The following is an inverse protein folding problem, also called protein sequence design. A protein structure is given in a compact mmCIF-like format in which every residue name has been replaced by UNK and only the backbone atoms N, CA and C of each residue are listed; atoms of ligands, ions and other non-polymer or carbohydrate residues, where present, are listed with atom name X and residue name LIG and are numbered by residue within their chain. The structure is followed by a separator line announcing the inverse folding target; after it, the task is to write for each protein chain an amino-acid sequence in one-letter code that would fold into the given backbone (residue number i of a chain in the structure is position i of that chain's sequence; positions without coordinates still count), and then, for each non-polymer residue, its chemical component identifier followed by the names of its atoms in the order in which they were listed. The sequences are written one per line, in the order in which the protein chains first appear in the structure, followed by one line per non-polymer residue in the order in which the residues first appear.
data_IF_352417613243
#
_entry.id   IF_352417613243
#
_cell.length_a   1.000
_cell.length_b   1.000
_cell.length_c   1.000
_cell.angle_alpha   90.00
_cell.angle_beta   90.00
_cell.angle_gamma   90.00
#
_symmetry.space_group_name_H-M   'P 1'
#
loop_
_entity.id
_entity.type
_entity.pdbx_description
1 polymer ?
#
# COMPACT_ATOMS: atom_id res chain seq x y z
N UNK A 1 -45.27 7.02 -5.89
CA UNK A 1 -44.71 7.54 -4.78
C UNK A 1 -44.07 6.58 -3.72
N UNK A 2 -43.02 6.35 -3.55
CA UNK A 2 -41.89 5.91 -2.79
C UNK A 2 -40.62 7.19 -2.16
N UNK A 3 -41.05 7.95 -1.51
CA UNK A 3 -39.96 8.52 -0.59
C UNK A 3 -38.72 7.92 -0.54
N UNK A 4 -37.72 8.21 -0.81
CA UNK A 4 -36.39 7.86 -0.24
C UNK A 4 -35.95 8.72 1.17
N UNK A 5 -35.87 8.22 2.05
CA UNK A 5 -35.30 8.22 3.51
C UNK A 5 -33.80 8.90 3.18
N UNK A 6 -33.45 9.77 2.69
CA UNK A 6 -31.86 10.13 3.00
C UNK A 6 -31.71 10.05 4.13
N UNK A 7 -31.11 9.72 4.63
CA UNK A 7 -30.63 9.46 6.22
C UNK A 7 -29.11 10.69 6.47
N UNK A 8 -29.20 12.13 7.04
CA UNK A 8 -28.16 12.51 7.14
C UNK A 8 -26.73 11.79 8.28
N UNK A 9 -25.67 12.01 8.17
CA UNK A 9 -24.95 11.72 8.86
C UNK A 9 -24.61 12.54 9.99
N UNK A 10 -24.45 12.43 11.02
CA UNK A 10 -23.85 14.12 12.15
C UNK A 10 -22.36 13.85 11.93
N UNK A 11 -22.00 15.39 12.30
CA UNK A 11 -21.55 16.18 12.79
C UNK A 11 -20.12 16.25 12.03
N UNK A 12 -19.76 17.27 11.65
CA UNK A 12 -18.83 17.57 10.75
C UNK A 12 -17.92 17.89 12.44
N UNK A 13 -16.97 16.74 12.93
CA UNK A 13 -16.12 17.10 13.98
C UNK A 13 -15.10 18.15 13.14
N UNK A 14 -14.98 19.26 13.28
CA UNK A 14 -13.71 20.55 12.79
C UNK A 14 -11.94 19.48 13.34
N UNK A 15 -11.17 19.74 12.73
CA UNK A 15 -10.21 19.18 12.78
C UNK A 15 -8.99 19.15 14.30
N UNK A 16 -9.17 18.50 15.29
CA UNK A 16 -8.73 18.93 16.25
C UNK A 16 -6.87 19.33 15.65
N UNK A 17 -6.59 20.24 15.99
CA UNK A 17 -5.28 20.85 15.66
C UNK A 17 -4.41 19.69 16.67
N UNK A 18 -3.24 19.05 16.17
CA UNK A 18 -2.37 17.98 16.87
C UNK A 18 -1.29 18.33 16.61
N UNK A 19 -0.57 18.63 17.46
CA UNK A 19 0.47 18.44 17.86
C UNK A 19 1.76 18.58 17.02
N UNK A 20 2.41 18.97 16.20
CA UNK A 20 4.08 18.84 15.28
C UNK A 20 4.73 17.52 15.02
N UNK A 21 3.93 16.89 14.59
CA UNK A 21 4.21 15.51 13.90
C UNK A 21 3.98 16.15 12.33
N UNK A 22 4.83 15.02 11.75
CA UNK A 22 4.83 15.41 10.42
C UNK A 22 3.66 14.29 10.00
N UNK A 23 2.55 15.09 9.42
CA UNK A 23 1.69 14.29 8.64
C UNK A 23 2.05 12.94 8.02
N UNK A 24 1.34 11.92 7.78
CA UNK A 24 1.60 10.81 6.90
C UNK A 24 0.43 11.58 5.86
N UNK A 25 0.81 11.69 4.09
CA UNK A 25 -0.16 11.69 3.30
C UNK A 25 -0.46 10.32 2.86
N UNK A 26 -1.73 10.45 2.51
CA UNK A 26 -1.84 8.96 1.45
C UNK A 26 -2.66 10.00 0.28
N UNK A 27 -2.08 9.72 -1.40
CA UNK A 27 -3.02 10.17 -1.96
C UNK A 27 -3.27 9.28 -3.09
N UNK A 28 -4.69 9.05 -3.63
CA UNK A 28 -4.54 7.37 -5.01
C UNK A 28 -6.06 7.74 -5.63
N UNK A 29 -6.24 6.80 -6.03
CA UNK A 29 -7.45 6.51 -6.76
C UNK A 29 -7.41 4.85 -6.53
N UNK A 30 -8.98 4.17 -6.41
CA UNK A 30 -8.78 3.15 -6.58
C UNK A 30 -10.14 2.50 -7.44
N UNK A 31 -10.68 1.34 -7.00
CA UNK A 31 -11.37 0.35 -8.16
C UNK A 31 -13.51 1.29 -7.42
N UNK A 32 -13.30 1.99 -6.61
CA UNK A 32 -14.21 2.59 -5.80
C UNK A 32 -14.08 4.46 -6.00
N UNK A 33 -13.22 4.91 -6.74
CA UNK A 33 -13.30 6.57 -6.67
C UNK A 33 -12.71 6.18 -8.37
N UNK A 34 -12.59 5.77 -9.13
CA UNK A 34 -12.40 5.35 -10.51
C UNK A 34 -12.33 3.84 -11.28
N UNK A 35 -13.00 4.31 -12.43
CA UNK A 35 -13.08 2.92 -13.51
C UNK A 35 -12.21 2.72 -14.01
N UNK A 36 -12.17 1.46 -14.55
CA UNK A 36 -10.48 1.18 -15.20
C UNK A 36 -9.79 2.02 -15.80
N UNK A 37 -10.54 2.50 -16.73
CA UNK A 37 -9.72 2.83 -17.94
C UNK A 37 -9.13 4.63 -17.09
N UNK A 38 -9.72 5.09 -16.42
CA UNK A 38 -8.73 6.08 -15.39
C UNK A 38 -7.27 5.05 -14.68
N UNK A 39 -7.94 4.21 -14.12
CA UNK A 39 -7.03 3.45 -13.39
C UNK A 39 -5.97 2.81 -13.70
N UNK A 40 -5.63 2.64 -15.23
CA UNK A 40 -4.98 1.99 -16.33
C UNK A 40 -3.88 2.97 -16.93
N UNK A 41 -4.18 4.37 -16.41
CA UNK A 41 -3.53 5.59 -17.06
C UNK A 41 -2.72 6.22 -16.05
N UNK A 42 -2.51 5.80 -14.45
CA UNK A 42 -1.81 5.66 -13.55
C UNK A 42 -1.01 4.64 -12.98
N UNK A 43 -1.17 3.85 -13.82
CA UNK A 43 -0.11 2.35 -12.80
C UNK A 43 1.39 2.62 -13.32
N UNK A 44 1.99 2.47 -12.76
CA UNK A 44 3.87 2.14 -12.75
C UNK A 44 4.26 1.20 -12.43
N UNK A 45 4.45 0.60 -13.82
CA UNK A 45 5.13 -0.55 -14.25
C UNK A 45 6.25 -0.78 -13.87
N UNK A 46 6.38 -1.68 -13.48
CA UNK A 46 7.09 -2.57 -12.30
C UNK A 46 9.09 -2.18 -12.52
N UNK A 47 9.23 -1.61 -13.84
CA UNK A 47 10.65 -1.63 -14.39
C UNK A 47 10.88 0.26 -14.42
N UNK A 48 9.52 0.74 -14.10
CA UNK A 48 9.62 2.40 -13.73
C UNK A 48 9.29 2.73 -12.53
N UNK A 49 9.18 1.91 -11.46
CA UNK A 49 8.77 1.91 -9.88
C UNK A 49 9.85 2.43 -9.60
N UNK A 50 11.73 2.31 -9.34
CA UNK A 50 12.46 2.35 -9.09
C UNK A 50 12.85 4.07 -9.42
N UNK A 51 12.68 4.49 -10.68
CA UNK A 51 13.03 5.54 -11.09
C UNK A 51 11.62 7.00 -10.53
N UNK A 52 10.37 6.49 -10.52
CA UNK A 52 9.50 7.17 -9.82
C UNK A 52 9.50 7.23 -8.55
N UNK A 53 10.01 6.25 -7.83
CA UNK A 53 10.36 6.75 -6.58
C UNK A 53 11.24 7.49 -5.95
N UNK A 54 12.49 7.55 -6.71
CA UNK A 54 13.68 8.29 -6.82
C UNK A 54 12.85 9.95 -7.15
N UNK A 55 11.84 10.09 -8.09
CA UNK A 55 11.95 11.28 -8.37
C UNK A 55 10.89 11.94 -7.22
N UNK A 56 9.98 11.08 -7.04
CA UNK A 56 8.89 11.22 -6.17
C UNK A 56 9.51 11.65 -4.54
N UNK A 57 10.93 11.32 -4.15
CA UNK A 57 11.64 11.79 -3.22
C UNK A 57 11.93 12.94 -3.22
N UNK A 58 12.22 13.31 -4.54
CA UNK A 58 12.88 14.92 -5.10
C UNK A 58 11.34 16.03 -4.94
N UNK A 59 10.27 15.42 -4.81
CA UNK A 59 9.49 16.43 -5.16
C UNK A 59 9.32 17.63 -3.43
N UNK A 60 9.10 18.32 -3.71
CA UNK A 60 9.31 19.42 -2.39
C UNK A 60 8.33 18.85 -1.51
N UNK A 61 8.91 18.95 0.15
CA UNK A 61 7.79 19.10 1.15
C UNK A 61 7.98 17.38 1.67
N UNK A 62 8.55 16.25 0.62
CA UNK A 62 8.42 14.79 0.59
C UNK A 62 10.06 14.45 1.31
N UNK A 63 9.52 13.88 2.26
CA UNK A 63 10.76 13.12 2.90
C UNK A 63 11.12 11.98 3.22
N UNK A 64 9.82 11.37 3.24
CA UNK A 64 9.73 9.33 2.83
C UNK A 64 8.61 9.13 1.90
N UNK A 65 8.89 8.35 1.16
CA UNK A 65 8.36 8.02 0.19
C UNK A 65 7.68 6.18 -0.11
N UNK A 66 6.52 6.08 -0.87
CA UNK A 66 5.98 4.64 -0.48
C UNK A 66 4.96 4.92 -2.05
N UNK A 67 5.37 4.10 -3.05
CA UNK A 67 4.33 3.71 -4.17
C UNK A 67 3.59 2.78 -4.29
N UNK A 68 2.42 2.46 -4.06
CA UNK A 68 1.54 1.54 -4.52
C UNK A 68 0.63 1.68 -5.26
N UNK A 69 1.00 0.41 -6.53
CA UNK A 69 0.26 -0.14 -7.71
C UNK A 69 0.14 -1.08 -8.02
N UNK A 70 -1.11 -1.18 -8.59
CA UNK A 70 -1.72 -2.85 -7.96
C UNK A 70 -2.87 -2.79 -9.21
N UNK A 71 -3.68 -3.96 -9.94
CA UNK A 71 -4.52 -3.81 -10.55
C UNK A 71 -5.61 -2.58 -9.89
N UNK A 72 -5.71 -2.74 -8.74
CA UNK A 72 -7.06 -1.95 -7.77
C UNK A 72 -6.85 -0.70 -7.58
N UNK A 73 -5.30 -0.50 -7.30
CA UNK A 73 -5.41 0.70 -6.82
C UNK A 73 -3.87 1.07 -7.56
N UNK A 74 -3.53 2.85 -7.23
CA UNK A 74 -2.53 3.33 -7.58
C UNK A 74 -2.19 4.54 -6.20
N UNK A 75 -1.31 4.25 -5.23
CA UNK A 75 -1.27 5.14 -4.03
C UNK A 75 -0.05 5.52 -3.71
N UNK A 76 0.11 6.59 -3.27
CA UNK A 76 1.66 7.28 -3.02
C UNK A 76 1.11 7.89 -1.54
N UNK A 77 2.39 7.15 -0.83
CA UNK A 77 2.15 7.32 0.75
C UNK A 77 3.32 8.12 0.70
N UNK A 78 3.03 9.53 1.73
CA UNK A 78 4.36 10.44 1.68
C UNK A 78 3.84 10.36 3.13
N UNK A 79 5.50 10.78 3.80
CA UNK A 79 5.64 11.55 4.74
C UNK A 79 6.32 12.89 4.48
N UNK A 80 5.95 14.02 5.10
CA UNK A 80 6.14 15.45 5.10
C UNK A 80 5.46 16.31 5.30
N UNK A 81 5.56 17.83 4.54
CA UNK A 81 5.23 19.08 5.30
C UNK A 81 3.40 18.99 5.19
N UNK A 82 2.44 17.93 4.59
CA UNK A 82 1.03 18.01 4.19
C UNK A 82 0.42 18.27 3.31
N UNK A 83 1.39 19.16 2.17
CA UNK A 83 0.85 19.44 1.41
C UNK A 83 0.91 18.84 0.03
N UNK A 84 -0.31 18.35 -0.54
CA UNK A 84 -0.87 17.65 -1.38
C UNK A 84 -0.62 18.01 -2.80
N UNK A 85 -0.86 19.68 -3.12
CA UNK A 85 -0.33 19.74 -4.79
C UNK A 85 0.97 19.89 -5.26
N UNK A 86 1.93 19.37 -4.85
CA UNK A 86 2.73 19.05 -5.10
C UNK A 86 3.07 17.66 -5.94
N UNK A 87 2.16 16.75 -4.74
CA UNK A 87 2.22 15.35 -5.18
C UNK A 87 1.48 15.28 -6.45
N UNK A 88 0.18 16.07 -6.28
CA UNK A 88 -0.47 15.92 -7.65
C UNK A 88 -0.16 15.83 -9.20
N UNK A 89 0.28 17.08 -8.66
CA UNK A 89 1.10 17.57 -10.01
C UNK A 89 2.53 17.00 -10.49
N UNK A 90 2.79 16.07 -8.96
CA UNK A 90 3.71 15.67 -9.41
C UNK A 90 3.22 13.98 -10.41
N UNK A 91 2.57 13.37 -10.05
CA UNK A 91 1.80 12.63 -9.87
C UNK A 91 0.61 12.40 -11.70
N UNK A 92 0.25 13.66 -11.75
CA UNK A 92 -0.02 14.08 -13.13
C UNK A 92 0.71 14.38 -14.45
N UNK A 93 2.02 14.96 -13.82
CA UNK A 93 3.30 15.11 -14.76
C UNK A 93 3.77 13.89 -14.81
N UNK A 94 3.92 12.60 -14.43
CA UNK A 94 5.29 11.49 -14.56
C UNK A 94 3.87 10.38 -15.82
N UNK A 95 2.73 10.50 -15.74
CA UNK A 95 2.04 9.96 -16.51
C UNK A 95 1.17 11.12 -17.81
N UNK A 96 1.74 11.97 -17.68
CA UNK A 96 1.65 12.65 -18.89
C UNK A 96 0.04 12.62 -19.04
N UNK A 97 -0.84 13.44 -18.00
CA UNK A 97 -2.25 13.31 -17.96
C UNK A 97 -2.53 14.35 -18.59
N UNK A 98 -1.86 15.67 -19.28
CA UNK A 98 -2.26 17.01 -19.08
C UNK A 98 -2.53 16.62 -20.97
N UNK A 99 -1.46 15.66 -21.56
CA UNK A 99 -1.20 15.82 -22.81
C UNK A 99 -2.58 14.87 -23.55
N UNK A 100 -3.03 13.74 -22.50
CA UNK A 100 -4.20 12.80 -23.09
C UNK A 100 -5.33 13.63 -22.60
N UNK A 101 -5.21 15.76 -21.91
CA UNK A 101 -6.59 16.13 -21.44
C UNK A 101 -7.57 14.87 -20.68
N UNK A 102 -6.69 14.28 -19.33
CA UNK A 102 -7.42 13.77 -18.34
C UNK A 102 -6.95 14.33 -17.09
N UNK A 103 -8.46 14.87 -16.38
CA UNK A 103 -8.30 15.50 -15.22
C UNK A 103 -8.91 14.18 -14.37
N UNK A 104 -7.78 14.00 -13.32
CA UNK A 104 -8.05 12.32 -12.37
C UNK A 104 -8.30 13.29 -11.00
N UNK A 105 -8.60 14.93 -10.74
CA UNK A 105 -8.43 15.17 -9.50
C UNK A 105 -9.70 15.09 -9.21
N UNK A 106 -10.92 14.35 -9.50
CA UNK A 106 -12.51 14.06 -9.00
C UNK A 106 -12.69 12.61 -8.64
N UNK A 107 -11.53 11.93 -8.95
CA UNK A 107 -11.42 10.53 -9.04
C UNK A 107 -10.08 10.31 -7.32
N UNK A 108 -9.35 11.31 -6.90
CA UNK A 108 -8.36 11.00 -5.93
C UNK A 108 -8.44 11.33 -4.69
N UNK A 109 -8.49 9.99 -4.02
CA UNK A 109 -8.69 10.49 -2.37
C UNK A 109 -7.71 10.82 -1.52
N UNK A 110 -7.55 11.74 -0.31
CA UNK A 110 -6.47 12.05 0.12
C UNK A 110 -7.00 12.05 1.31
N UNK A 111 -5.76 11.96 2.14
CA UNK A 111 -6.18 11.05 3.50
C UNK A 111 -4.77 11.66 4.43
N UNK A 112 -4.78 12.00 5.35
CA UNK A 112 -3.84 13.19 6.44
C UNK A 112 -4.23 12.28 7.33
N UNK A 113 -3.01 12.03 8.39
CA UNK A 113 -2.48 11.88 9.50
C UNK A 113 -3.45 9.93 10.24
N UNK A 114 -4.42 10.12 10.95
CA UNK A 114 -4.92 9.01 11.56
C UNK A 114 -5.83 8.23 10.35
N UNK A 115 -6.47 8.82 9.59
CA UNK A 115 -7.44 8.50 8.53
C UNK A 115 -6.35 7.72 7.64
N UNK A 116 -5.01 8.06 6.88
CA UNK A 116 -4.39 8.11 6.39
C UNK A 116 -3.33 7.15 6.95
N UNK A 117 -3.05 6.34 8.15
CA UNK A 117 -2.83 5.32 8.96
C UNK A 117 -3.74 4.44 8.86
N UNK A 118 -4.95 4.72 9.20
CA UNK A 118 -6.22 3.24 8.93
C UNK A 118 -6.05 2.95 7.61
N UNK A 119 -6.12 3.62 6.73
CA UNK A 119 -6.32 3.23 5.59
C UNK A 119 -5.24 2.74 5.07
N UNK A 120 -3.69 2.45 5.31
CA UNK A 120 -2.63 1.62 5.34
C UNK A 120 -2.96 0.40 6.07
N UNK A 121 -3.47 0.15 6.85
CA UNK A 121 -3.81 -1.37 7.66
C UNK A 121 -5.30 -1.77 6.95
N UNK A 122 -6.44 -1.24 6.72
CA UNK A 122 -7.20 -1.44 5.95
C UNK A 122 -6.71 -2.32 4.58
N UNK A 123 -6.11 -2.06 3.68
CA UNK A 123 -5.22 -1.95 3.05
C UNK A 123 -4.38 -2.93 2.97
N UNK A 124 -3.51 -3.18 4.09
CA UNK A 124 -2.75 -4.50 4.54
C UNK A 124 -3.49 -5.72 5.10
N UNK A 125 -4.73 -5.20 5.39
CA UNK A 125 -5.59 -6.60 5.67
C UNK A 125 -6.16 -6.99 4.88
N UNK A 126 -6.24 -6.54 4.00
CA UNK A 126 -7.27 -6.32 2.50
C UNK A 126 -8.79 -6.25 2.84
N UNK A 127 -8.68 -4.80 3.73
CA UNK A 127 -10.33 -4.31 3.56
C UNK A 127 -10.96 -3.59 3.15
N UNK A 128 -9.83 -3.33 2.42
CA UNK A 128 -10.08 -1.82 0.76
C UNK A 128 -10.10 -3.05 -0.18
N UNK A 129 -9.80 -4.06 -0.57
CA UNK A 129 -10.02 -4.40 -1.70
C UNK A 129 -10.85 -4.91 -2.01
N UNK A 130 -11.12 -5.00 -3.36
CA UNK A 130 -12.06 -5.21 -4.41
C UNK A 130 -12.96 -6.53 -3.68
N UNK A 131 -12.09 -7.64 -3.25
CA UNK A 131 -12.27 -9.12 -2.77
C UNK A 131 -12.33 -8.74 -1.13
N UNK A 132 -13.09 -8.49 -0.36
CA UNK A 132 -12.65 -7.92 0.47
C UNK A 132 -11.77 -9.56 1.34
N UNK A 133 -10.65 -9.41 2.11
CA UNK A 133 -9.66 -10.13 3.30
C UNK A 133 -9.09 -10.97 1.87
N UNK A 134 -8.40 -10.55 0.14
CA UNK A 134 -7.60 -10.81 -0.76
C UNK A 134 -6.64 -11.27 -0.42
N UNK A 135 -5.49 -12.45 -0.14
CA UNK A 135 -4.26 -12.90 0.53
C UNK A 135 -3.28 -11.96 -0.61
N UNK A 136 -3.39 -11.93 -1.70
CA UNK A 136 -3.07 -10.80 -2.58
C UNK A 136 -2.32 -9.61 -2.15
N UNK A 137 -2.91 -8.55 -1.83
CA UNK A 137 -2.88 -7.32 -1.96
C UNK A 137 -1.92 -7.50 -0.41
N UNK A 138 -1.59 -7.90 0.69
CA UNK A 138 -0.88 -7.92 1.71
C UNK A 138 0.79 -8.29 0.90
N UNK A 139 0.84 -9.40 -0.24
CA UNK A 139 1.93 -9.77 -0.71
C UNK A 139 2.46 -8.74 -1.90
N UNK A 140 1.76 -8.05 -2.41
CA UNK A 140 2.09 -6.44 -3.28
C UNK A 140 2.37 -5.35 -2.42
N UNK A 141 1.13 -5.29 -1.14
CA UNK A 141 2.02 -4.53 -0.21
C UNK A 141 3.64 -4.15 -0.08
N UNK A 142 4.42 -5.63 0.57
CA UNK A 142 5.34 -6.04 0.80
C UNK A 142 6.68 -5.74 -0.35
N UNK A 143 5.86 -6.11 -1.52
CA UNK A 143 6.90 -5.95 -3.08
C UNK A 143 6.89 -4.18 -3.34
N UNK A 144 6.08 -3.69 -3.14
CA UNK A 144 6.15 -2.11 -2.95
C UNK A 144 7.26 -1.81 -1.93
N UNK A 145 6.78 -1.93 -0.69
CA UNK A 145 7.74 -1.44 0.18
C UNK A 145 9.39 -1.63 0.47
N UNK A 146 9.72 -2.91 -0.50
CA UNK A 146 10.85 -3.69 -0.73
C UNK A 146 11.56 -2.91 -1.66
N UNK A 147 10.68 -2.45 -2.76
CA UNK A 147 11.36 -1.53 -3.84
C UNK A 147 11.65 -0.20 -3.69
N UNK A 148 10.80 0.45 -2.69
CA UNK A 148 11.51 1.65 -1.66
C UNK A 148 11.87 1.48 -0.91
N UNK A 149 12.69 0.41 -0.38
CA UNK A 149 13.33 0.25 0.86
C UNK A 149 15.03 -0.01 -0.06
N UNK A 150 14.74 -0.35 -1.26
CA UNK A 150 15.80 -1.08 -2.09
C UNK A 150 16.40 0.42 -2.92
N UNK A 151 15.74 1.74 -3.59
CA UNK A 151 15.79 3.02 -3.52
C UNK A 151 16.01 3.70 -2.57
N UNK A 152 16.03 3.63 -1.03
CA UNK A 152 16.21 4.37 -0.11
C UNK A 152 15.85 5.54 0.34
N UNK A 153 14.00 5.67 0.07
CA UNK A 153 13.31 6.45 -0.11
C UNK A 153 12.39 6.30 1.30
N UNK A 154 12.43 5.55 2.03
CA UNK A 154 11.63 5.18 3.57
C UNK A 154 12.85 5.54 4.07
N UNK A 155 11.63 6.18 5.24
CA UNK A 155 13.17 6.69 6.75
C UNK A 155 12.45 5.65 7.57
N UNK A 156 11.95 5.97 9.10
CA UNK A 156 12.45 5.41 10.61
C UNK A 156 10.31 5.79 10.64
N UNK A 157 9.82 6.51 9.65
CA UNK A 157 8.46 6.13 9.76
C UNK A 157 7.72 5.25 9.17
N UNK A 158 8.23 5.61 8.07
CA UNK A 158 7.17 4.41 6.88
C UNK A 158 7.59 3.28 7.39
N UNK A 159 8.73 2.96 7.27
CA UNK A 159 9.40 1.53 7.81
C UNK A 159 8.48 0.92 9.29
N UNK A 160 8.35 1.93 10.47
CA UNK A 160 7.59 1.14 11.54
C UNK A 160 6.47 1.47 10.95
N UNK A 161 5.36 2.09 10.19
CA UNK A 161 4.23 2.00 9.69
C UNK A 161 3.69 0.37 8.79
N UNK A 162 4.78 0.18 7.96
CA UNK A 162 4.42 -0.93 7.15
C UNK A 162 5.22 -2.37 7.60
N UNK A 163 5.74 -2.38 8.88
CA UNK A 163 6.19 -3.28 9.93
C UNK A 163 4.73 -3.62 10.39
N UNK A 164 4.37 -2.56 11.72
CA UNK A 164 3.83 -2.43 12.21
C UNK A 164 1.56 -2.74 11.44
N UNK A 165 1.54 -2.85 10.24
CA UNK A 165 0.71 -2.87 9.64
C UNK A 165 0.95 -4.53 8.67
N UNK A 166 2.14 -5.13 8.40
CA UNK A 166 2.27 -6.47 8.43
C UNK A 166 2.09 -7.55 9.56
N UNK A 167 2.30 -6.75 10.65
CA UNK A 167 1.88 -7.50 11.83
C UNK A 167 0.90 -7.65 11.94
N UNK A 168 0.14 -6.46 11.97
CA UNK A 168 -1.74 -6.44 12.31
C UNK A 168 -2.47 -7.44 10.99
N UNK A 169 -1.53 -7.19 10.02
CA UNK A 169 -2.76 -7.87 9.24
C UNK A 169 -2.70 -9.46 8.92
N UNK A 170 -1.57 -10.15 9.69
CA UNK A 170 -1.29 -11.24 10.16
C UNK A 170 -2.23 -11.87 10.96
N UNK A 171 -2.20 -10.96 12.20
CA UNK A 171 -3.11 -11.14 13.58
C UNK A 171 -4.62 -11.31 13.15
N UNK A 172 -4.87 -9.87 12.26
CA UNK A 172 -6.32 -10.07 11.91
C UNK A 172 -6.71 -11.62 10.88
N UNK A 173 -5.78 -11.65 9.90
CA UNK A 173 -6.07 -13.05 9.29
C UNK A 173 -6.39 -13.88 10.28
N UNK A 174 -5.54 -14.33 11.34
CA UNK A 174 -5.48 -15.69 12.01
C UNK A 174 -6.66 -15.52 12.79
N UNK A 175 -6.70 -14.37 13.17
CA UNK A 175 -7.70 -14.45 14.75
C UNK A 175 -9.05 -13.87 14.42
N UNK A 176 -9.49 -13.57 13.01
CA UNK A 176 -10.67 -13.21 12.44
C UNK A 176 -11.14 -14.26 11.07
N UNK A 177 -12.57 -14.12 10.75
CA UNK A 177 -12.96 -14.92 10.01
C UNK A 177 -12.28 -14.73 8.50
N UNK A 178 -11.92 -13.48 8.31
CA UNK A 178 -11.46 -12.47 7.10
C UNK A 178 -10.90 -13.50 6.76
N UNK A 179 -9.64 -14.46 6.83
CA UNK A 179 -9.00 -14.97 6.23
C UNK A 179 -9.57 -16.15 5.77
N UNK A 180 -10.54 -16.87 6.46
CA UNK A 180 -11.07 -18.50 6.47
C UNK A 180 -11.73 -18.80 4.93
N UNK A 181 -12.69 -17.32 4.50
CA UNK A 181 -13.11 -17.48 3.41
C UNK A 181 -12.96 -16.57 2.28
N UNK A 182 -11.43 -15.89 1.76
CA UNK A 182 -11.20 -15.10 1.18
C UNK A 182 -11.21 -15.77 -0.21
N UNK A 183 -12.22 -15.16 -1.19
CA UNK A 183 -12.80 -15.29 -2.36
C UNK A 183 -11.45 -14.40 -2.96
N UNK A 184 -10.81 -14.37 -4.26
CA UNK A 184 -9.94 -14.09 -4.77
C UNK A 184 -10.74 -13.54 -6.09
N UNK A 185 -9.85 -12.90 -6.68
CA UNK A 185 -10.25 -12.10 -8.25
C UNK A 185 -10.44 -13.36 -9.04
N UNK A 186 -9.47 -14.14 -8.97
CA UNK A 186 -9.08 -15.16 -9.92
C UNK A 186 -10.69 -16.52 -9.58
N UNK A 187 -10.94 -16.17 -8.59
CA UNK A 187 -12.33 -17.37 -8.20
C UNK A 187 -13.54 -16.49 -8.37
N UNK A 188 -13.44 -15.87 -8.52
CA UNK A 188 -14.79 -14.78 -8.95
C UNK A 188 -14.85 -15.10 -10.32
N UNK A 189 -13.20 -15.17 -11.54
CA UNK A 189 -13.46 -14.94 -12.68
C UNK A 189 -14.65 -16.57 -12.84
N UNK A 190 -13.78 -17.60 -12.56
CA UNK A 190 -14.13 -19.06 -12.45
C UNK A 190 -15.54 -18.93 -11.87
N UNK A 191 -16.15 -18.41 -11.29
CA UNK A 191 -17.76 -18.61 -10.65
C UNK A 191 -18.34 -17.70 -11.91
N UNK A 192 -17.96 -16.93 -12.45
CA UNK A 192 -18.28 -16.02 -13.59
C UNK A 192 -18.62 -17.10 -14.90
N UNK A 193 -17.19 -17.62 -15.37
CA UNK A 193 -17.54 -18.76 -16.50
C UNK A 193 -18.42 -19.90 -16.04
N UNK A 194 -18.83 -20.39 -14.85
CA UNK A 194 -19.53 -21.27 -14.19
C UNK A 194 -20.95 -20.73 -14.33
N UNK A 195 -21.10 -19.44 -14.40
CA UNK A 195 -22.55 -19.15 -15.09
C UNK A 195 -22.96 -19.12 -16.27
N UNK A 196 -22.10 -19.31 -17.28
CA UNK A 196 -21.89 -19.55 -18.71
C UNK A 196 -21.92 -20.82 -19.24
N UNK A 197 -21.05 -21.66 -18.60
CA UNK A 197 -20.70 -23.36 -18.52
C UNK A 197 -21.45 -24.00 -17.42
N UNK A 198 -22.10 -24.88 -17.42
CA UNK A 198 -22.67 -25.74 -16.42
C UNK A 198 -21.17 -26.55 -16.25
N UNK A 199 -20.70 -26.72 -17.33
CA UNK A 199 -19.36 -28.22 -16.84
C UNK A 199 -18.28 -27.59 -17.66
N UNK A 200 -17.20 -27.70 -16.94
CA UNK A 200 -16.00 -27.46 -17.98
C UNK A 200 -14.96 -28.47 -18.17
N UNK A 201 -15.63 -29.96 -18.29
CA UNK A 201 -14.80 -31.01 -18.61
C UNK A 201 -14.23 -31.11 -20.19
N UNK A 202 -15.20 -30.29 -20.75
CA UNK A 202 -15.00 -30.79 -22.39
C UNK A 202 -14.80 -29.66 -23.33
N UNK A 203 -14.25 -28.73 -21.95
CA UNK A 203 -13.90 -26.55 -22.19
C UNK A 203 -12.55 -26.55 -22.41
N UNK A 204 -11.80 -25.60 -23.19
CA UNK A 204 -10.35 -25.48 -23.14
C UNK A 204 -10.25 -24.42 -22.71
N UNK A 205 -9.49 -24.23 -21.52
CA UNK A 205 -9.33 -22.63 -20.94
C UNK A 205 -7.57 -21.91 -21.54
N UNK A 206 -7.90 -21.01 -21.79
CA UNK A 206 -6.58 -20.30 -22.19
C UNK A 206 -6.26 -19.36 -21.16
N UNK A 207 -5.17 -19.34 -20.46
CA UNK A 207 -4.61 -18.26 -19.36
C UNK A 207 -3.96 -17.66 -20.06
N UNK A 208 -3.79 -16.12 -19.67
CA UNK A 208 -3.25 -15.34 -20.83
C UNK A 208 -1.85 -14.40 -19.28
N UNK A 209 -0.56 -14.81 -19.08
CA UNK A 209 0.39 -14.72 -18.27
C UNK A 209 0.63 -16.01 -17.16
N UNK A 210 1.73 -15.44 -16.56
CA UNK A 210 2.26 -16.77 -15.61
C UNK A 210 1.97 -15.77 -14.09
N UNK A 211 1.53 -15.18 -13.55
CA UNK A 211 1.13 -14.43 -12.37
C UNK A 211 0.80 -15.53 -11.40
N UNK A 212 0.67 -15.01 -9.83
CA UNK A 212 -0.41 -15.63 -8.77
C UNK A 212 -1.54 -15.78 -8.96
N UNK A 213 -1.90 -14.49 -10.07
CA UNK A 213 -3.42 -14.51 -10.11
C UNK A 213 -3.54 -15.95 -11.08
N UNK A 214 -3.45 -15.85 -11.91
CA UNK A 214 -3.61 -17.31 -13.27
C UNK A 214 -2.82 -18.17 -12.47
N UNK A 215 -1.87 -18.50 -11.76
CA UNK A 215 -2.04 -19.68 -11.13
C UNK A 215 -3.05 -20.24 -10.07
N UNK A 216 -3.73 -18.79 -9.83
CA UNK A 216 -5.23 -19.22 -8.80
C UNK A 216 -6.39 -19.67 -9.91
N UNK A 217 -6.34 -18.95 -10.42
CA UNK A 217 -7.29 -19.33 -11.55
C UNK A 217 -7.46 -20.39 -12.08
N UNK A 218 -6.34 -21.11 -12.75
CA UNK A 218 -6.19 -22.23 -13.13
C UNK A 218 -6.06 -23.79 -11.80
N UNK A 219 -5.87 -23.30 -10.89
CA UNK A 219 -6.31 -24.12 -9.66
C UNK A 219 -7.74 -24.35 -9.65
N UNK A 220 -8.26 -23.25 -9.57
CA UNK A 220 -9.89 -22.66 -9.75
C UNK A 220 -10.83 -23.65 -10.58
N UNK A 221 -9.66 -23.50 -11.88
CA UNK A 221 -10.54 -24.04 -13.03
C UNK A 221 -10.10 -25.66 -13.08
N UNK A 222 -9.21 -26.38 -12.38
CA UNK A 222 -9.11 -27.58 -12.36
C UNK A 222 -9.89 -28.34 -11.11
N UNK A 223 -10.43 -27.76 -10.22
CA UNK A 223 -10.78 -27.86 -9.07
C UNK A 223 -12.16 -28.39 -9.62
N UNK A 224 -12.79 -27.54 -10.88
CA UNK A 224 -14.00 -27.76 -11.55
C UNK A 224 -14.18 -27.99 -12.48
N UNK A 225 -13.15 -29.36 -12.64
CA UNK A 225 -13.27 -30.09 -13.79
C UNK A 225 -12.54 -30.16 -14.78
N UNK A 226 -11.63 -28.79 -15.18
CA UNK A 226 -11.29 -28.42 -16.44
C UNK A 226 -10.14 -29.23 -16.90
N UNK A 227 -10.19 -29.77 -17.80
CA UNK A 227 -9.13 -30.88 -18.34
C UNK A 227 -8.12 -30.38 -19.58
N UNK A 228 -8.48 -29.53 -20.12
CA UNK A 228 -7.63 -28.95 -21.45
C UNK A 228 -6.94 -27.19 -20.86
N UNK A 229 -5.83 -27.07 -20.71
CA UNK A 229 -5.52 -25.61 -20.47
C UNK A 229 -4.19 -25.80 -20.92
N UNK A 230 -4.36 -24.28 -21.78
CA UNK A 230 -2.64 -23.52 -22.38
C UNK A 230 -2.93 -21.99 -21.81
N UNK A 231 -1.15 -22.39 -21.40
CA UNK A 231 -0.96 -21.38 -20.90
C UNK A 231 0.10 -20.22 -21.68
N UNK A 232 -0.16 -19.18 -21.91
CA UNK A 232 0.63 -17.85 -22.95
C UNK A 232 0.81 -17.39 -22.03
N UNK A 233 2.63 -17.11 -22.18
CA UNK A 233 3.05 -16.56 -21.25
C UNK A 233 4.28 -15.36 -22.04
N UNK A 234 4.95 -14.23 -21.58
CA UNK A 234 6.31 -13.68 -22.67
C UNK A 234 7.41 -14.72 -22.45
N UNK A 235 7.46 -14.95 -21.33
CA UNK A 235 8.69 -16.01 -20.56
C UNK A 235 7.77 -17.58 -20.58
N UNK A 236 8.45 -18.32 -22.04
CA UNK A 236 7.85 -19.65 -22.35
C UNK A 236 7.99 -20.37 -21.04
N UNK A 237 9.42 -20.37 -20.26
CA UNK A 237 9.99 -21.15 -19.17
C UNK A 237 8.81 -21.15 -18.09
N UNK A 238 8.61 -19.74 -17.96
CA UNK A 238 7.47 -19.58 -16.62
C UNK A 238 5.72 -20.32 -17.10
N UNK A 239 5.58 -19.59 -18.47
CA UNK A 239 4.42 -21.12 -19.20
C UNK A 239 4.80 -22.31 -18.79
N UNK A 240 5.66 -22.62 -18.96
CA UNK A 240 5.55 -24.21 -19.32
C UNK A 240 6.01 -24.36 -17.56
N UNK A 241 6.27 -23.89 -16.86
CA UNK A 241 6.47 -24.15 -14.86
C UNK A 241 4.96 -24.47 -14.54
N UNK A 242 4.82 -23.09 -14.91
CA UNK A 242 3.11 -23.23 -14.32
C UNK A 242 1.91 -24.22 -15.61
N UNK A 243 2.29 -24.63 -16.64
CA UNK A 243 1.36 -25.63 -17.45
C UNK A 243 1.16 -26.32 -16.95
N UNK A 244 3.19 -27.51 -16.27
CA UNK A 244 2.72 -28.70 -15.79
C UNK A 244 2.62 -29.10 -14.66
N UNK A 245 2.31 -28.14 -13.76
CA UNK A 245 1.22 -27.93 -12.55
C UNK A 245 -0.06 -28.59 -12.74
N UNK A 246 -1.02 -28.64 -14.03
CA UNK A 246 -1.82 -28.95 -14.23
C UNK A 246 -2.26 -29.64 -15.78
N UNK A 247 -0.82 -30.27 -15.85
CA UNK A 247 -1.33 -31.59 -17.22
C UNK A 247 -1.39 -30.40 -18.71
N UNK A 248 -1.10 -29.03 -18.31
CA UNK A 248 -1.56 -28.15 -19.40
C UNK A 248 -0.37 -28.11 -20.33
N UNK A 249 -0.50 -27.10 -21.71
CA UNK A 249 0.17 -26.72 -23.06
C UNK A 249 0.99 -25.29 -22.58
N UNK A 250 2.18 -25.21 -22.96
CA UNK A 250 2.47 -23.85 -22.94
C UNK A 250 2.95 -23.15 -24.20
N UNK A 251 2.88 -21.95 -24.25
CA UNK A 251 2.52 -21.47 -25.59
C UNK A 251 3.60 -20.19 -25.52
N UNK A 252 4.04 -19.02 -26.43
CA UNK A 252 4.94 -17.76 -26.31
C UNK A 252 3.33 -17.13 -26.51
N UNK A 253 3.32 -15.83 -26.36
CA UNK A 253 2.23 -14.53 -26.75
C UNK A 253 2.25 -14.64 -27.79
N UNK A 254 2.89 -14.61 -29.00
CA UNK A 254 3.41 -14.77 -30.24
C UNK A 254 2.58 -15.86 -30.37
N UNK A 255 2.48 -16.60 -30.30
CA UNK A 255 1.58 -18.02 -30.97
C UNK A 255 0.31 -17.86 -30.30
N UNK A 256 -0.59 -16.61 -29.88
CA UNK A 256 -1.47 -16.79 -28.80
C UNK A 256 -2.67 -16.68 -29.47
N UNK A 257 -2.73 -15.80 -30.95
CA UNK A 257 -3.61 -15.62 -31.96
C UNK A 257 -3.65 -16.83 -33.02
N UNK A 258 -2.72 -17.85 -32.82
CA UNK A 258 -2.94 -19.12 -33.46
C UNK A 258 -4.08 -20.26 -32.89
N UNK A 259 -3.62 -19.87 -31.01
CA UNK A 259 -4.70 -21.23 -30.35
C UNK A 259 -5.75 -20.16 -29.62
N UNK A 260 -6.09 -19.04 -29.75
CA UNK A 260 -7.16 -18.36 -29.44
C UNK A 260 -8.60 -19.35 -30.05
N UNK A 261 -8.72 -20.00 -31.57
CA UNK A 261 -9.54 -20.63 -31.44
C UNK A 261 -10.14 -21.69 -31.00
N UNK A 262 -8.68 -22.32 -29.81
CA UNK A 262 -9.57 -23.47 -29.45
C UNK A 262 -9.85 -23.41 -28.02
N UNK A 263 -9.68 -21.71 -27.76
CA UNK A 263 -10.53 -21.31 -26.36
C UNK A 263 -11.65 -21.22 -26.01
N UNK A 264 -12.39 -21.74 -25.29
CA UNK A 264 -13.82 -21.07 -25.12
C UNK A 264 -13.73 -20.38 -23.70
N UNK A 265 -13.01 -20.56 -22.93
CA UNK A 265 -12.62 -19.72 -21.34
C UNK A 265 -11.09 -18.74 -21.93
N UNK A 266 -11.49 -17.71 -21.50
CA UNK A 266 -10.05 -16.74 -21.77
C UNK A 266 -9.93 -16.08 -20.91
N UNK A 267 -8.86 -16.45 -19.96
CA UNK A 267 -8.35 -15.21 -18.81
C UNK A 267 -7.62 -14.69 -18.49
N UNK A 268 -7.07 -13.14 -18.75
CA UNK A 268 -5.82 -12.85 -18.93
C UNK A 268 -5.55 -11.75 -17.32
N UNK A 269 -4.36 -11.79 -17.13
CA UNK A 269 -3.58 -10.94 -16.48
C UNK A 269 -2.23 -11.19 -16.62
N UNK A 270 -1.87 -10.27 -17.19
CA UNK A 270 -0.05 -9.63 -17.16
C UNK A 270 0.05 -8.60 -17.07
N UNK A 271 1.40 -7.78 -17.02
CA UNK A 271 1.78 -7.05 -16.67
C UNK A 271 2.42 -6.10 -17.99
N UNK A 272 1.60 -6.17 -18.74
CA UNK A 272 2.33 -5.56 -20.39
C UNK A 272 1.42 -4.59 -20.21
N UNK A 273 1.79 -3.23 -20.85
CA UNK A 273 1.79 -1.96 -21.06
C UNK A 273 0.63 -1.65 -22.29
N UNK A 274 0.64 -2.70 -22.96
CA UNK A 274 -0.39 -2.73 -24.36
C UNK A 274 -1.46 -3.91 -24.48
N UNK A 275 -2.33 -3.81 -24.81
CA UNK A 275 -3.46 -4.82 -25.14
C UNK A 275 -2.28 -6.09 -25.74
N UNK A 276 -2.50 -7.38 -25.31
CA UNK A 276 -1.65 -8.98 -25.73
C UNK A 276 -3.18 -9.28 -27.08
N UNK A 277 -4.31 -9.47 -26.54
CA UNK A 277 -4.85 -9.65 -27.37
C UNK A 277 -5.74 -8.47 -28.09
N UNK A 278 -5.91 -9.00 -29.33
CA UNK A 278 -6.26 -8.08 -30.46
C UNK A 278 -7.54 -7.81 -30.76
N UNK A 279 -8.23 -7.14 -31.11
CA UNK A 279 -9.89 -7.24 -31.85
C UNK A 279 -9.99 -8.19 -32.89
N UNK A 280 -8.55 -7.84 -34.05
CA UNK A 280 -8.56 -8.39 -35.34
C UNK A 280 -8.37 -10.32 -34.70
N UNK A 281 -7.46 -10.16 -33.87
CA UNK A 281 -7.12 -12.09 -33.46
C UNK A 281 -8.53 -12.63 -32.75
N UNK A 282 -9.33 -11.96 -32.23
CA UNK A 282 -10.47 -12.70 -31.46
C UNK A 282 -11.31 -12.48 -32.61
N UNK A 283 -11.84 -11.95 -33.91
CA UNK A 283 -12.34 -11.67 -34.78
C UNK A 283 -11.84 -12.70 -35.69
N UNK A 284 -10.99 -13.10 -35.85
CA UNK A 284 -10.09 -13.95 -36.31
C UNK A 284 -10.83 -15.69 -36.11
N UNK A 285 -10.34 -15.20 -34.64
CA UNK A 285 -10.66 -16.77 -34.36
C UNK A 285 -12.57 -17.32 -33.78
N UNK A 286 -13.11 -16.09 -33.79
CA UNK A 286 -14.84 -16.53 -33.85
C UNK A 286 -14.91 -17.52 -35.15
N UNK A 287 -14.33 -16.43 -36.30
CA UNK A 287 -14.57 -17.37 -37.49
C UNK A 287 -14.69 -18.85 -37.59
N UNK A 288 -13.18 -18.92 -37.12
CA UNK A 288 -12.47 -20.18 -37.30
C UNK A 288 -13.58 -21.06 -36.34
N UNK A 289 -13.72 -20.88 -35.43
CA UNK A 289 -14.99 -21.51 -34.24
C UNK A 289 -16.39 -21.99 -34.52
N UNK A 290 -16.58 -21.26 -35.94
CA UNK A 290 -17.78 -21.61 -36.75
C UNK A 290 -18.77 -20.42 -35.69
N UNK A 291 -18.67 -19.36 -34.93
CA UNK A 291 -19.16 -18.71 -34.41
C UNK A 291 -19.80 -19.05 -32.86
N UNK A 292 -18.66 -20.42 -32.27
CA UNK A 292 -19.33 -20.85 -31.06
C UNK A 292 -18.36 -19.93 -30.02
N UNK A 293 -19.39 -19.85 -29.09
CA UNK A 293 -18.95 -18.27 -28.25
C UNK A 293 -17.52 -18.17 -27.47
N UNK A 294 -17.32 -17.15 -26.71
CA UNK A 294 -15.89 -17.06 -26.30
C UNK A 294 -16.28 -16.62 -24.90
N UNK A 295 -15.68 -16.88 -24.38
CA UNK A 295 -15.75 -16.35 -22.31
C UNK A 295 -14.83 -15.91 -22.18
N UNK A 296 -14.71 -14.73 -21.90
CA UNK A 296 -13.43 -13.67 -21.80
C UNK A 296 -13.35 -12.90 -20.80
N UNK A 297 -12.25 -12.49 -19.42
CA UNK A 297 -12.28 -12.06 -18.20
C UNK A 297 -10.82 -11.61 -18.46
N UNK A 298 -10.65 -10.21 -18.55
CA UNK A 298 -9.62 -9.30 -18.34
C UNK A 298 -9.19 -9.21 -16.80
N UNK A 299 -8.50 -9.08 -16.10
CA UNK A 299 -7.98 -9.13 -14.79
C UNK A 299 -7.17 -8.21 -14.92
N UNK A 300 -6.31 -7.96 -15.93
CA UNK A 300 -5.44 -7.14 -15.99
C UNK A 300 -5.38 -5.29 -15.71
N UNK A 301 -4.31 -4.83 -15.05
CA UNK A 301 -4.73 -2.85 -15.61
C UNK A 301 -3.15 -2.80 -15.56
N UNK A 302 -2.79 -2.35 -16.86
CA UNK A 302 -3.66 -2.07 -18.02
C UNK A 302 -4.27 -3.10 -18.25
N UNK A 303 -5.42 -3.08 -19.30
CA UNK A 303 -5.97 -4.53 -19.82
C UNK A 303 -5.45 -4.91 -20.92
N UNK A 304 -5.18 -6.11 -20.62
CA UNK A 304 -4.87 -6.92 -21.74
C UNK A 304 -5.63 -7.22 -23.27
N UNK A 305 -6.96 -7.08 -23.11
CA UNK A 305 -7.60 -7.20 -24.28
C UNK A 305 -7.85 -5.92 -24.85
N UNK A 306 -8.33 -5.66 -26.32
CA UNK A 306 -8.93 -4.53 -26.58
C UNK A 306 -10.01 -4.27 -26.24
N UNK A 307 -10.41 -3.01 -25.74
CA UNK A 307 -11.95 -2.75 -25.62
C UNK A 307 -13.19 -3.39 -26.63
N UNK A 308 -12.49 -2.82 -27.74
CA UNK A 308 -13.16 -3.28 -29.03
C UNK A 308 -14.22 -4.81 -29.06
N UNK A 309 -12.89 -5.33 -28.62
CA UNK A 309 -13.57 -6.90 -28.68
C UNK A 309 -14.62 -7.33 -27.99
N UNK A 310 -14.75 -6.41 -26.76
CA UNK A 310 -16.86 -6.24 -26.69
C UNK A 310 -17.78 -5.76 -27.57
N UNK A 311 -17.53 -5.27 -28.61
CA UNK A 311 -18.72 -5.47 -29.96
C UNK A 311 -18.79 -6.29 -30.74
N UNK A 312 -17.86 -7.64 -30.67
CA UNK A 312 -18.21 -8.49 -31.47
C UNK A 312 -19.40 -9.51 -30.94
N UNK A 313 -19.76 -10.24 -31.86
CA UNK A 313 -21.23 -10.83 -31.42
C UNK A 313 -20.54 -12.45 -31.26
N UNK A 314 -20.96 -13.23 -29.97
CA UNK A 314 -20.42 -14.67 -29.69
C UNK A 314 -19.17 -14.28 -28.92
N UNK A 315 -18.69 -13.17 -28.55
CA UNK A 315 -18.03 -12.79 -27.42
C UNK A 315 -18.17 -12.17 -26.12
N UNK A 316 -17.76 -12.75 -25.24
CA UNK A 316 -18.42 -12.34 -23.86
C UNK A 316 -17.50 -12.05 -23.45
N UNK A 317 -17.24 -10.25 -22.89
CA UNK A 317 -15.91 -9.93 -22.55
C UNK A 317 -16.54 -9.28 -21.23
N UNK A 318 -15.71 -9.49 -20.02
CA UNK A 318 -15.55 -8.77 -18.51
C UNK A 318 -14.31 -8.79 -18.36
N UNK A 319 -14.32 -7.18 -17.49
CA UNK A 319 -13.25 -6.76 -16.96
C UNK A 319 -13.23 -6.92 -15.56
N UNK A 320 -12.20 -6.48 -14.73
CA UNK A 320 -11.89 -6.72 -13.59
C UNK A 320 -12.89 -6.36 -12.48
N UNK A 321 -13.33 -5.09 -13.04
CA UNK A 321 -14.96 -3.89 -12.75
C UNK A 321 -16.21 -5.04 -12.87
N UNK A 322 -16.53 -5.70 -13.71
CA UNK A 322 -17.61 -6.69 -13.35
C UNK A 322 -17.59 -7.94 -12.81
N UNK A 323 -16.54 -8.21 -11.95
CA UNK A 323 -16.40 -9.24 -11.20
C UNK A 323 -17.00 -8.48 -9.83
N UNK A 324 -17.36 -7.66 -9.46
CA UNK A 324 -17.21 -7.04 -8.25
C UNK A 324 -18.93 -7.91 -7.91
N UNK A 325 -19.59 -7.78 -8.71
CA UNK A 325 -20.94 -8.05 -8.97
C UNK A 325 -21.09 -9.35 -8.36
N UNK A 326 -20.13 -10.70 -9.10
CA UNK A 326 -20.25 -11.71 -8.04
C UNK A 326 -19.41 -12.12 -6.76
N UNK A 327 -18.38 -10.89 -6.47
CA UNK A 327 -18.11 -10.87 -4.89
C UNK A 327 -19.52 -10.43 -4.15
N UNK A 328 -19.93 -9.92 -4.27
CA UNK A 328 -20.88 -9.29 -3.34
C UNK A 328 -22.33 -10.70 -2.68
N UNK A 329 -22.12 -11.20 -3.53
CA UNK A 329 -23.32 -12.52 -3.71
C UNK A 329 -23.08 -12.96 -2.23
N UNK A 330 -22.00 -12.55 -1.35
CA UNK A 330 -21.26 -13.20 -0.19
C UNK A 330 -21.23 -12.73 1.04
N UNK A 331 -22.19 -11.56 1.02
CA UNK A 331 -21.39 -10.14 1.65
C UNK A 331 -21.95 -10.32 3.05
N UNK A 332 -22.69 -10.54 3.25
CA UNK A 332 -23.50 -10.91 5.07
C UNK A 332 -22.59 -11.53 5.66
N UNK A 333 -21.82 -12.59 5.88
CA UNK A 333 -20.70 -13.34 6.23
C UNK A 333 -19.25 -12.64 6.09
N UNK A 334 -19.22 -11.76 5.36
CA UNK A 334 -18.28 -11.20 5.24
C UNK A 334 -18.40 -9.61 6.17
N UNK A 335 -18.83 -9.31 6.16
CA UNK A 335 -19.63 -8.03 6.63
C UNK A 335 -19.12 -8.26 8.46
N UNK A 336 -19.67 -9.22 9.05
CA UNK A 336 -19.28 -9.61 10.14
C UNK A 336 -18.05 -9.86 10.87
N UNK A 337 -17.31 -10.75 9.62
CA UNK A 337 -15.73 -10.89 9.69
C UNK A 337 -14.60 -9.20 9.63
N UNK A 338 -15.53 -8.89 8.57
CA UNK A 338 -14.94 -7.21 8.66
C UNK A 338 -14.98 -6.36 9.76
N UNK A 339 -16.22 -6.60 10.45
CA UNK A 339 -16.65 -5.34 11.77
C UNK A 339 -15.47 -6.09 13.04
N UNK A 340 -15.45 -7.50 12.75
CA UNK A 340 -14.60 -8.12 13.99
C UNK A 340 -12.82 -7.78 13.20
N UNK A 341 -12.69 -7.81 12.56
CA UNK A 341 -11.15 -7.19 11.62
C UNK A 341 -11.47 -5.53 12.24
N UNK A 342 -11.97 -4.97 11.85
CA UNK A 342 -11.86 -2.89 11.93
C UNK A 342 -11.83 -2.91 13.75
N UNK A 343 -12.60 -3.71 14.54
CA UNK A 343 -12.66 -3.72 16.24
C UNK A 343 -10.83 -3.98 16.05
N UNK A 344 -10.16 -4.99 16.08
CA UNK A 344 -8.76 -5.14 16.00
C UNK A 344 -8.41 -4.15 15.39
N UNK A 345 -7.99 -3.36 14.06
CA UNK A 345 -7.30 -2.41 13.92
C UNK A 345 -7.91 -1.18 14.49
N UNK A 346 -9.27 -0.76 15.21
CA UNK A 346 -8.70 0.34 16.05
C UNK A 346 -8.21 0.65 17.02
N UNK A 347 -7.66 -0.63 17.82
CA UNK A 347 -7.20 -0.87 18.77
C UNK A 347 -5.39 -0.63 18.38
N UNK A 348 -5.20 -1.53 17.19
CA UNK A 348 -3.68 -1.55 16.79
C UNK A 348 -3.57 0.06 16.42
N UNK A 349 -4.34 0.86 15.88
CA UNK A 349 -4.13 2.34 15.46
C UNK A 349 -3.82 2.92 16.61
N UNK A 350 -4.71 2.88 17.69
CA UNK A 350 -4.19 3.68 18.76
C UNK A 350 -3.15 3.37 19.46
N UNK A 351 -2.64 2.00 19.74
CA UNK A 351 -1.25 2.16 19.64
C UNK A 351 -0.07 2.18 19.03
N UNK A 352 -0.39 1.99 17.97
CA UNK A 352 0.54 2.92 16.98
C UNK A 352 0.90 4.03 17.01
N UNK A 353 -0.42 5.08 17.32
CA UNK A 353 -0.12 6.80 17.79
C UNK A 353 0.52 6.77 18.65
N UNK A 354 0.38 5.98 19.79
CA UNK A 354 1.13 6.02 21.40
C UNK A 354 2.36 5.61 20.89
N UNK A 355 3.05 4.82 19.66
CA UNK A 355 4.33 4.80 20.07
C UNK A 355 4.90 5.94 19.03
N UNK A 356 3.98 6.89 17.80
CA UNK A 356 4.79 7.47 17.32
C UNK A 356 4.62 8.65 18.24
N UNK A 357 4.36 9.27 19.12
CA UNK A 357 4.69 9.76 20.04
C UNK A 357 5.86 9.65 20.68
N UNK A 358 5.88 8.69 20.97
CA UNK A 358 7.24 8.42 21.27
C UNK A 358 8.70 8.40 20.86
N UNK A 359 8.55 8.02 19.60
CA UNK A 359 9.25 8.65 18.33
C UNK A 359 9.83 9.81 17.91
N UNK A 360 8.67 10.75 18.45
CA UNK A 360 9.23 11.94 18.14
C UNK A 360 10.05 12.87 19.34
N UNK A 361 10.06 12.04 20.22
CA UNK A 361 10.87 12.17 21.41
C UNK A 361 12.54 12.04 21.24
N UNK A 362 12.49 11.16 20.19
CA UNK A 362 13.91 10.90 20.13
C UNK A 362 14.85 11.22 19.83
N UNK A 363 14.93 11.99 18.52
CA UNK A 363 15.83 13.54 18.55
C UNK A 363 16.02 14.12 19.04
N UNK A 364 15.01 14.59 19.96
CA UNK A 364 15.46 15.61 21.27
C UNK A 364 16.34 14.80 22.30
N UNK A 365 16.07 13.81 22.50
CA UNK A 365 16.81 12.90 23.60
C UNK A 365 18.10 12.42 23.15
N UNK A 366 18.25 12.53 21.64
CA UNK A 366 19.57 12.47 21.10
C UNK A 366 20.74 13.87 21.21
N UNK A 367 20.01 14.92 20.76
CA UNK A 367 20.44 15.72 20.99
C UNK A 367 20.70 16.59 22.21
N UNK A 368 20.14 15.97 23.29
CA UNK A 368 20.32 16.47 24.44
C UNK A 368 21.40 15.27 24.87
N UNK A 369 21.64 14.02 24.54
CA UNK A 369 22.53 13.36 25.37
C UNK A 369 23.85 13.72 24.39
N UNK A 370 24.23 13.59 22.96
CA UNK A 370 25.28 14.42 22.13
C UNK A 370 25.93 16.09 23.16
N UNK A 371 24.90 17.09 23.43
CA UNK A 371 25.04 18.14 23.76
C UNK A 371 25.72 17.81 25.03
N UNK A 372 25.43 16.56 26.11
CA UNK A 372 25.98 16.05 27.52
C UNK A 372 27.26 16.12 27.26
N UNK A 373 27.21 14.67 26.20
CA UNK A 373 28.98 14.30 25.82
C UNK A 373 29.99 15.08 25.51
N UNK A 374 29.82 16.36 24.89
CA UNK A 374 30.38 17.46 24.34
C UNK A 374 30.99 18.24 25.44
N UNK A 375 30.31 18.67 26.70
CA UNK A 375 30.32 18.97 27.73
C UNK A 375 31.00 18.23 28.62
N UNK A 376 30.89 16.85 28.86
CA UNK A 376 31.45 15.79 29.69
C UNK A 376 33.26 15.98 28.88
N UNK A 377 33.48 15.53 27.79
CA UNK A 377 34.44 15.84 27.18
C UNK A 377 35.63 16.70 27.17
N UNK A 378 34.77 18.03 27.20
CA UNK A 378 35.52 18.91 27.16
C UNK A 378 36.26 19.35 28.67
N UNK A 379 35.12 19.09 29.75
CA UNK A 379 35.50 19.21 31.54
C UNK A 379 36.55 18.35 31.69
N UNK A 380 36.57 16.76 31.21
CA UNK A 380 37.54 16.03 31.35
C UNK A 380 38.69 16.28 30.57
N UNK A 381 38.83 16.99 29.66
CA UNK A 381 40.26 17.04 29.12
C UNK A 381 40.73 18.44 30.01
N UNK A 382 39.74 19.15 30.47
CA UNK A 382 40.62 20.39 31.80
C UNK A 382 40.62 19.95 32.37
N UNK A 383 40.15 19.08 33.44
CA UNK A 383 40.60 17.92 34.25
C UNK A 383 42.23 17.51 34.48
N UNK A 384 42.00 16.37 32.89
CA UNK A 384 43.56 15.76 32.56
C UNK A 384 44.40 16.89 32.45
N UNK A 385 44.36 17.95 32.22
CA UNK A 385 45.35 18.89 31.83
C UNK A 385 45.67 19.01 33.65
N UNK A 386 44.66 19.65 34.55
CA UNK A 386 45.32 19.89 35.43
C UNK A 386 46.08 19.09 36.69
N UNK A 387 46.09 17.63 36.28
CA UNK A 387 46.14 16.92 36.73
C UNK A 387 47.96 16.65 35.91
N UNK A 388 48.54 16.76 34.54
CA UNK A 388 49.36 16.72 33.97
C UNK A 388 50.53 17.96 34.50
N UNK A 389 49.31 19.54 35.09
CA UNK A 389 50.15 20.26 35.64
C UNK A 389 50.42 20.28 37.20
N UNK A 390 50.45 18.75 38.00
CA UNK A 390 51.07 18.68 38.77
C UNK A 390 49.87 19.30 40.23
N UNK A 391 48.63 19.45 40.01
CA UNK A 391 47.33 20.11 41.18
C UNK A 391 47.07 18.69 41.71
N UNK A 392 46.65 18.75 42.88
CA UNK A 392 46.50 18.00 43.59
C UNK A 392 44.94 17.07 42.95
N UNK A 393 44.82 15.96 43.19
CA UNK A 393 44.07 14.76 42.42
C UNK A 393 42.43 15.33 43.28
N UNK A 394 42.42 15.82 44.93
CA UNK A 394 41.25 15.85 44.97
C UNK A 394 40.90 17.41 44.45
N UNK A 395 41.42 18.53 44.55
CA UNK A 395 41.14 19.40 44.05
C UNK A 395 40.64 19.53 42.31
N UNK A 396 41.04 18.36 41.35
CA UNK A 396 40.37 18.41 40.26
C UNK A 396 39.20 17.57 40.48
N UNK A 397 38.52 16.17 41.01
CA UNK A 397 37.78 15.83 41.09
C UNK A 397 36.97 16.84 41.41
N UNK A 398 36.90 17.98 42.28
CA UNK A 398 36.13 19.00 43.08
C UNK A 398 35.38 19.96 41.89
N UNK A 399 36.93 20.18 41.34
CA UNK A 399 36.61 21.40 39.77
C UNK A 399 35.89 20.37 39.15
N UNK A 400 35.87 19.03 38.87
CA UNK A 400 35.43 18.33 37.58
C UNK A 400 34.00 18.31 38.17
N UNK A 401 33.36 17.86 39.47
CA UNK A 401 32.23 17.86 39.54
C UNK A 401 31.54 19.07 39.71
N UNK A 402 32.23 19.84 40.32
CA UNK A 402 31.47 21.16 40.11
C UNK A 402 31.26 21.88 38.58
N UNK A 403 32.14 22.17 37.69
CA UNK A 403 32.18 22.66 36.31
C UNK A 403 31.06 21.44 35.16
N UNK A 404 31.49 20.16 35.64
CA UNK A 404 30.32 19.39 34.77
C UNK A 404 29.00 19.70 35.26
N UNK A 405 28.64 19.46 36.31
CA UNK A 405 27.18 20.15 36.93
C UNK A 405 26.51 21.52 36.80
N UNK A 406 27.84 22.55 36.79
CA UNK A 406 27.69 23.71 36.53
C UNK A 406 26.77 23.85 34.72
N UNK A 407 27.96 23.46 33.78
CA UNK A 407 27.45 23.34 32.48
C UNK A 407 26.43 22.72 32.23
N UNK A 408 26.52 21.62 32.65
CA UNK A 408 25.01 21.07 32.65
C UNK A 408 23.98 21.54 32.84
N UNK A 409 23.80 22.32 33.80
CA UNK A 409 22.34 23.03 34.17
C UNK A 409 22.59 24.73 33.65
N UNK A 410 23.53 24.95 33.45
CA UNK A 410 23.07 26.77 32.54
C UNK A 410 22.41 26.68 31.88
N UNK A 411 22.45 25.94 30.45
CA UNK A 411 21.77 26.19 29.53
C UNK A 411 19.84 26.18 30.11
N UNK A 412 19.64 24.66 30.82
CA UNK A 412 18.24 24.47 31.40
C UNK A 412 17.79 25.88 32.19
N UNK A 413 18.57 26.28 32.74
CA UNK A 413 18.40 26.98 33.96
C UNK A 413 17.89 28.72 33.25
N UNK A 414 18.28 28.71 32.30
CA UNK A 414 18.28 30.31 31.32
C UNK A 414 17.15 29.97 30.81
N UNK A 415 16.96 29.15 30.48
CA UNK A 415 15.62 28.58 29.12
C UNK A 415 14.56 28.63 30.39
N UNK A 416 14.99 28.02 31.31
CA UNK A 416 13.40 28.07 32.65
C UNK A 416 13.26 29.73 33.21
N UNK A 417 14.54 30.73 33.04
CA UNK A 417 13.94 31.94 33.77
C UNK A 417 13.34 32.20 32.32
N UNK A 418 13.83 32.32 30.86
CA UNK A 418 13.26 33.32 30.05
C UNK A 418 11.73 33.12 29.56
N UNK A 419 11.39 31.81 30.44
CA UNK A 419 10.08 30.77 29.72
C UNK A 419 9.48 31.37 30.89
N UNK A 420 9.53 31.96 32.24
CA UNK A 420 9.08 31.72 33.15
C UNK A 420 8.97 33.93 33.10
N UNK A 421 9.76 34.05 32.53
CA UNK A 421 9.72 36.05 32.19
C UNK A 421 8.82 36.09 31.04
N UNK A 422 8.61 34.92 29.82
CA UNK A 422 7.54 34.79 28.72
C UNK A 422 6.10 34.24 29.24
N UNK A 423 6.20 33.84 30.81
CA UNK A 423 4.65 33.17 31.26
C UNK A 423 4.51 32.05 30.42
N UNK A 424 5.49 31.22 29.86
CA UNK A 424 5.49 30.20 29.25
C UNK A 424 4.95 29.25 30.40
N UNK A 425 4.22 29.32 31.12
CA UNK A 425 3.90 27.84 32.60
C UNK A 425 4.02 26.27 32.05
N UNK A 426 3.60 26.27 30.79
CA UNK A 426 3.69 24.39 30.08
C UNK A 426 5.37 24.11 30.05
N UNK A 427 5.92 24.96 29.90
CA UNK A 427 7.31 24.96 29.60
C UNK A 427 8.18 24.43 31.30
N UNK A 428 7.71 24.68 32.28
CA UNK A 428 7.80 25.10 33.56
C UNK A 428 7.02 23.66 34.36
N UNK A 429 6.17 23.48 33.67
CA UNK A 429 5.62 22.08 34.61
C UNK A 429 6.41 21.11 33.99
N UNK A 430 6.58 21.24 32.41
CA UNK A 430 7.25 19.97 31.95
C UNK A 430 8.70 19.49 32.51
N UNK A 431 9.46 20.74 33.26
CA UNK A 431 10.52 20.66 33.82
C UNK A 431 10.79 20.26 35.03
N UNK A 432 9.22 20.98 35.31
CA UNK A 432 9.07 19.93 37.20
C UNK A 432 8.73 18.52 36.91
N UNK A 433 8.15 18.10 35.86
CA UNK A 433 8.01 16.79 35.69
C UNK A 433 8.85 15.72 35.34
N UNK A 434 9.92 16.74 34.59
CA UNK A 434 11.53 16.07 34.43
C UNK A 434 12.67 15.61 35.45
N UNK A 435 12.31 16.59 36.34
CA UNK A 435 13.43 17.26 37.20
C UNK A 435 13.72 16.63 39.02
N UNK A 436 11.72 16.79 39.21
CA UNK A 436 11.57 16.27 40.36
C UNK A 436 10.85 15.28 40.72
N UNK A 437 11.55 14.36 40.64
CA UNK A 437 11.18 12.99 40.94
C UNK A 437 10.06 12.40 41.88
N UNK A 438 9.16 11.76 41.29
CA UNK A 438 7.71 11.59 42.06
C UNK A 438 8.12 10.83 43.48
N UNK A 439 7.57 11.66 44.15
CA UNK A 439 7.81 11.18 45.51
C UNK A 439 7.58 9.94 45.99
N UNK A 440 8.50 9.28 45.69
CA UNK A 440 8.66 7.33 45.93
C UNK A 440 7.28 7.55 47.86
N UNK A 441 6.05 7.13 47.41
CA UNK A 441 5.79 6.73 49.13
C UNK A 441 6.40 5.24 49.58
#
# INVERSE_FOLDING_TARGET
MATCYMGMLPGESQPLETSTGMPLLVIGINHRTAPVEIREKVVFAGDELPAALQELSGVAGVRESLIVSTCNRTELYCLGDGDEQPLVAWLSGWHDLTAHNLDISGSLYRLHGTPAIQHVFSVACGLDSLVLGEPQILGQLKTAYRAAQDQRVTGPYLNRLMQTAFSVAKRVRTQTRIGANAVSVASAAVAMARKVFEDFADHTALLVGAGETIALAARHLRAHGLRRMIVANRSLDRAQELAREFDGFAISLEALATHLPEADIVISSTASPTPVITYDAVRAAIRARRRKPIFMVDIAVPRDIEPEVAKLEDVYLFTIDDLQGVVNENLATRREAAHEANDMLAVEIAQFEQQLKTLDAVPTIRQLREEAEIVRAHTLDQARRMLAAGRDPQEVIDFLAATLTNRLLHGPSQRLREAAERGENEVLEAARTLWVPDKAE
#
